data_IF_442930095435
#
_entry.id   IF_442930095435
#
_cell.length_a   1.000
_cell.length_b   1.000
_cell.length_c   1.000
_cell.angle_alpha   90.00
_cell.angle_beta   90.00
_cell.angle_gamma   90.00
#
_symmetry.space_group_name_H-M   'P 1'
#
loop_
_entity.id
_entity.type
_entity.pdbx_description
1 polymer ?
#
# COMPACT_ATOMS: atom_id res chain seq x y z
N UNK A 1 -10.25 -13.89 1.79
CA UNK A 1 -9.59 -13.01 1.56
C UNK A 1 -8.45 -13.15 1.89
N UNK A 2 -7.56 -14.21 1.72
CA UNK A 2 -6.06 -14.28 2.18
C UNK A 2 -5.07 -13.41 1.59
N UNK A 3 -4.81 -12.90 0.56
CA UNK A 3 -4.22 -11.73 0.22
C UNK A 3 -4.25 -10.72 0.02
N UNK A 4 -5.34 -10.27 0.79
CA UNK A 4 -5.90 -8.88 1.08
C UNK A 4 -5.48 -8.60 2.59
N UNK A 5 -5.79 -9.22 3.16
CA UNK A 5 -5.09 -9.37 4.55
C UNK A 5 -3.74 -9.42 5.24
N UNK A 6 -3.10 -9.98 3.96
CA UNK A 6 -1.40 -9.67 3.64
C UNK A 6 -1.37 -8.64 2.96
N UNK A 7 -1.96 -7.96 1.97
CA UNK A 7 -1.66 -6.68 1.17
C UNK A 7 -1.94 -5.44 2.68
N UNK A 8 -2.80 -5.71 3.32
CA UNK A 8 -3.50 -4.84 4.11
C UNK A 8 -2.22 -4.88 5.50
N UNK A 9 -1.27 -5.63 5.60
CA UNK A 9 -0.49 -6.19 6.80
C UNK A 9 0.80 -5.22 6.41
N UNK A 10 1.06 -5.75 4.96
CA UNK A 10 2.27 -5.29 4.41
C UNK A 10 2.04 -3.26 4.25
N UNK A 11 0.92 -2.96 4.18
CA UNK A 11 0.35 -1.16 3.60
C UNK A 11 0.86 -0.74 5.29
N UNK A 12 0.31 -1.41 6.41
CA UNK A 12 0.10 -0.67 8.07
C UNK A 12 1.72 -0.95 8.68
N UNK A 13 2.42 -2.05 8.09
CA UNK A 13 3.91 -1.76 8.24
C UNK A 13 4.39 -0.69 7.75
N UNK A 14 3.81 -0.65 6.47
CA UNK A 14 5.07 0.27 5.60
C UNK A 14 4.40 1.80 5.73
N UNK A 15 2.99 2.42 6.10
CA UNK A 15 2.76 3.37 6.44
C UNK A 15 2.89 3.64 8.00
N UNK A 16 3.02 2.67 8.53
CA UNK A 16 3.08 2.54 10.05
C UNK A 16 2.12 2.94 10.95
N UNK A 17 0.88 2.85 10.64
CA UNK A 17 -0.82 3.23 10.74
C UNK A 17 -1.78 1.87 10.56
N UNK A 18 -2.80 2.06 10.62
CA UNK A 18 -3.76 0.92 10.98
C UNK A 18 -4.96 1.98 10.20
N UNK A 19 -4.98 0.34 8.98
CA UNK A 19 -6.11 0.40 8.17
C UNK A 19 -7.51 -0.09 8.57
N UNK A 20 -8.56 0.59 8.55
CA UNK A 20 -9.75 0.82 8.75
C UNK A 20 -10.60 0.13 7.56
N UNK A 21 -11.40 -0.85 7.68
CA UNK A 21 -12.67 -0.82 6.37
C UNK A 21 -13.70 -0.03 6.32
N UNK A 22 -14.07 0.18 8.03
CA UNK A 22 -15.76 1.08 7.71
C UNK A 22 -15.66 2.24 8.67
N UNK A 23 -14.87 2.06 9.89
CA UNK A 23 -14.74 3.06 10.89
C UNK A 23 -13.53 3.48 11.53
N UNK A 24 -12.99 4.69 11.82
CA UNK A 24 -11.90 4.97 12.72
C UNK A 24 -12.55 5.05 13.51
N UNK A 25 -11.98 4.22 15.16
CA UNK A 25 -12.04 4.53 16.27
C UNK A 25 -11.68 5.79 16.78
N UNK A 26 -12.65 6.23 17.57
CA UNK A 26 -11.84 7.66 18.20
C UNK A 26 -10.72 7.69 18.78
N UNK A 27 -10.40 6.78 19.36
CA UNK A 27 -8.91 6.37 20.12
C UNK A 27 -7.54 6.43 19.14
N UNK A 28 -7.71 6.71 17.88
CA UNK A 28 -6.46 6.09 17.16
C UNK A 28 -6.82 7.39 15.86
N UNK A 29 -5.56 8.63 16.03
CA UNK A 29 -6.21 10.17 15.51
C UNK A 29 -5.34 10.24 14.15
N UNK A 30 -4.59 8.90 14.13
CA UNK A 30 -3.73 8.58 12.78
C UNK A 30 -4.03 7.15 12.20
N UNK A 31 -5.39 6.37 12.51
CA UNK A 31 -6.25 5.32 11.79
C UNK A 31 -6.37 6.24 10.29
N UNK A 32 -6.73 5.11 9.60
CA UNK A 32 -6.66 5.88 7.73
C UNK A 32 -7.58 4.55 7.55
N UNK A 33 -8.95 5.63 6.92
CA UNK A 33 -9.98 4.28 6.28
C UNK A 33 -9.55 4.09 4.90
N UNK A 34 -10.16 2.97 4.31
CA UNK A 34 -9.69 2.14 3.36
C UNK A 34 -10.64 2.55 2.49
N UNK A 35 -10.29 4.15 1.76
CA UNK A 35 -11.32 4.53 0.81
C UNK A 35 -10.80 3.73 -0.61
N UNK A 36 -11.74 4.22 -1.64
CA UNK A 36 -11.31 3.48 -3.02
C UNK A 36 -10.38 3.94 -3.52
N UNK A 37 -9.42 4.73 -3.16
CA UNK A 37 -8.10 4.87 -3.62
C UNK A 37 -7.08 4.02 -3.18
N UNK A 38 -6.93 3.44 -1.80
CA UNK A 38 -6.25 2.37 -1.16
C UNK A 38 -6.51 1.22 -1.25
N UNK A 39 -7.69 0.82 -1.77
CA UNK A 39 -8.09 0.14 -2.49
C UNK A 39 -7.44 -0.43 -3.64
N UNK A 40 -7.59 0.26 -4.79
CA UNK A 40 -7.35 0.51 -5.83
C UNK A 40 -5.66 0.15 -5.58
N UNK A 41 -4.88 1.01 -4.77
CA UNK A 41 -3.48 0.69 -5.00
C UNK A 41 -3.12 -0.79 -4.16
N UNK A 42 -4.05 -0.85 -2.95
CA UNK A 42 -3.56 -2.48 -2.55
C UNK A 42 -4.31 -3.57 -3.60
N UNK A 43 -5.33 -3.15 -4.27
CA UNK A 43 -5.49 -4.51 -5.71
C UNK A 43 -4.22 -4.43 -6.64
N UNK A 44 -4.14 -3.16 -7.03
CA UNK A 44 -2.19 -3.55 -7.82
C UNK A 44 -0.92 -4.27 -6.99
N UNK A 45 -0.64 -3.74 -5.56
CA UNK A 45 -0.27 -4.19 -4.88
C UNK A 45 -0.32 -5.90 -5.19
N UNK A 46 -1.69 -6.32 -4.40
CA UNK A 46 -1.52 -7.88 -4.93
C UNK A 46 -1.51 -8.79 -6.56
N UNK A 47 -1.84 -7.52 -7.49
CA UNK A 47 -1.77 -8.16 -8.64
C UNK A 47 0.08 -7.85 -9.26
N UNK A 48 0.58 -7.10 -8.64
CA UNK A 48 2.15 -6.83 -8.94
C UNK A 48 3.04 -8.45 -8.22
N UNK A 49 2.33 -8.79 -7.16
CA UNK A 49 3.22 -9.91 -6.83
C UNK A 49 2.39 -11.32 -6.98
N UNK A 50 1.34 -12.01 -7.51
CA UNK A 50 0.46 -12.90 -7.79
C UNK A 50 1.47 -12.97 -8.89
N UNK A 51 1.78 -12.05 -10.00
CA UNK A 51 2.44 -12.24 -11.20
C UNK A 51 3.97 -12.44 -11.14
N UNK A 52 3.95 -11.76 -9.77
CA UNK A 52 5.96 -12.09 -9.72
C UNK A 52 6.17 -12.98 -8.40
N UNK A 53 5.84 -14.20 -8.23
CA UNK A 53 5.69 -14.78 -7.26
C UNK A 53 7.52 -15.76 -6.68
N UNK A 54 8.30 -15.38 -8.04
CA UNK A 54 9.20 -16.17 -8.27
C UNK A 54 10.58 -14.88 -8.27
N UNK A 55 11.51 -14.92 -6.97
CA UNK A 55 12.90 -14.01 -8.10
C UNK A 55 13.47 -14.23 -8.85
N UNK A 56 13.26 -13.14 -10.11
CA UNK A 56 14.50 -14.11 -11.14
C UNK A 56 15.35 -14.63 -10.73
N UNK A 57 16.10 -15.90 -10.70
CA UNK A 57 17.05 -16.30 -10.57
C UNK A 57 18.32 -15.63 -11.25
N UNK A 58 18.22 -14.82 -12.73
CA UNK A 58 19.29 -13.94 -13.32
C UNK A 58 18.87 -12.72 -13.36
N UNK A 59 19.22 -12.00 -12.05
CA UNK A 59 19.67 -10.55 -12.29
C UNK A 59 19.59 -9.69 -10.90
N UNK A 60 19.87 -10.22 -10.23
CA UNK A 60 19.48 -10.14 -8.50
C UNK A 60 20.23 -8.67 -7.78
N UNK A 61 21.26 -7.68 -9.17
CA UNK A 61 21.44 -6.75 -8.95
C UNK A 61 20.94 -5.59 -9.53
N UNK A 62 20.39 -5.61 -10.65
CA UNK A 62 19.92 -4.37 -11.61
C UNK A 62 18.51 -4.40 -12.07
N UNK A 63 17.26 -5.62 -12.14
CA UNK A 63 16.42 -5.43 -12.89
C UNK A 63 15.54 -4.52 -11.72
N UNK A 64 15.65 -4.79 -10.25
CA UNK A 64 14.29 -4.94 -8.98
C UNK A 64 14.18 -3.67 -8.94
N UNK A 65 15.20 -2.24 -8.63
CA UNK A 65 15.09 -1.27 -7.67
C UNK A 65 14.39 -0.27 -8.61
N UNK A 66 14.61 0.26 -9.86
CA UNK A 66 13.97 1.05 -10.90
C UNK A 66 12.26 0.39 -10.84
N UNK A 67 11.93 -0.58 -11.36
CA UNK A 67 10.88 -0.85 -10.95
C UNK A 67 9.72 -0.74 -9.90
N UNK A 68 10.47 -1.24 -9.10
CA UNK A 68 10.18 -1.68 -7.74
C UNK A 68 10.26 -0.11 -6.83
N UNK A 69 10.66 0.70 -7.05
CA UNK A 69 11.26 1.94 -6.30
C UNK A 69 10.15 3.10 -7.39
N UNK A 70 9.80 3.03 -8.85
CA UNK A 70 9.13 3.76 -9.06
C UNK A 70 7.57 3.50 -8.92
N UNK A 71 7.30 2.26 -9.10
CA UNK A 71 5.64 1.98 -9.19
C UNK A 71 5.67 2.16 -7.61
N UNK A 72 6.53 1.82 -6.88
CA UNK A 72 6.75 1.52 -4.97
C UNK A 72 6.20 3.42 -4.97
N UNK A 73 7.47 3.92 -5.40
CA UNK A 73 7.24 5.42 -5.40
C UNK A 73 5.87 6.08 -5.84
N UNK A 74 5.46 5.27 -6.42
CA UNK A 74 3.55 5.99 -7.11
C UNK A 74 3.00 5.91 -6.00
N UNK A 75 3.15 4.27 -5.19
CA UNK A 75 1.89 4.21 -4.25
C UNK A 75 2.10 4.76 -2.99
N UNK A 76 3.67 5.24 -2.46
CA UNK A 76 3.82 5.23 -1.50
C UNK A 76 3.72 7.23 -1.64
N UNK A 77 3.89 7.50 -2.84
CA UNK A 77 3.63 9.44 -3.21
C UNK A 77 2.36 9.29 -2.97
N UNK A 78 1.41 8.65 -3.41
CA UNK A 78 -0.22 8.58 -3.41
C UNK A 78 -0.71 8.53 -1.46
N UNK A 79 0.44 7.11 -1.27
CA UNK A 79 0.07 7.35 0.33
C UNK A 79 0.63 8.31 1.53
N UNK A 80 1.44 8.94 0.79
CA UNK A 80 2.06 10.06 1.50
C UNK A 80 1.29 11.80 0.98
N UNK A 81 1.24 11.77 0.17
CA UNK A 81 0.32 12.87 -0.21
C UNK A 81 -0.93 13.11 0.36
N UNK A 82 -1.31 11.85 0.72
CA UNK A 82 -2.57 11.80 1.62
C UNK A 82 -2.24 12.20 3.09
N UNK A 83 -0.99 11.89 3.34
CA UNK A 83 -0.41 12.69 4.96
C UNK A 83 -0.90 14.04 4.96
N UNK A 84 -0.33 14.67 3.45
CA UNK A 84 0.19 16.48 3.35
C UNK A 84 -1.62 16.78 3.47
N UNK A 85 -1.97 16.77 2.70
CA UNK A 85 -3.64 16.60 2.59
C UNK A 85 -4.32 16.23 3.74
N UNK A 86 -4.16 16.24 4.69
CA UNK A 86 -4.79 16.44 6.33
C UNK A 86 -5.95 17.16 6.45
N UNK A 87 -7.14 17.24 5.61
CA UNK A 87 -8.57 17.25 5.63
C UNK A 87 -9.09 17.37 4.71
N UNK A 88 -10.68 16.47 4.83
CA UNK A 88 -11.40 16.13 3.71
C UNK A 88 -10.99 15.32 2.83
N UNK A 89 -11.77 14.81 2.94
CA UNK A 89 -12.97 13.50 2.05
C UNK A 89 -14.10 13.24 2.83
N UNK A 90 -15.13 13.88 3.12
CA UNK A 90 -16.13 14.02 2.94
C UNK A 90 -16.79 12.63 2.80
#
# INVERSE_FOLDING_TARGET
>A
MLYFRAACRKAENFINRKLYEETVPEGDPEGVLIADDVLLALMLLVGHWHENREIPQMSARHQSRLVFLLCWSLIVLFLCRRRDAGGQIT
#
